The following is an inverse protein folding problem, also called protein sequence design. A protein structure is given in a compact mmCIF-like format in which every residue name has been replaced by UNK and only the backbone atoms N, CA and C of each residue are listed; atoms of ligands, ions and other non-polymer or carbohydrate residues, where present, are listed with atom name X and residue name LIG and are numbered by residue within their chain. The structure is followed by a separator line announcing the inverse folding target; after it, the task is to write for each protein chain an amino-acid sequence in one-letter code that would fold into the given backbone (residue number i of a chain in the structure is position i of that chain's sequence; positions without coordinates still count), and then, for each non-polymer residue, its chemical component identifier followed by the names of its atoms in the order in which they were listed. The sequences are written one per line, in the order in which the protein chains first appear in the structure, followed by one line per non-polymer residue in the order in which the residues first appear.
data_IF_041467397002
#
_entry.id   IF_041467397002
#
_cell.length_a   1.000
_cell.length_b   1.000
_cell.length_c   1.000
_cell.angle_alpha   90.00
_cell.angle_beta   90.00
_cell.angle_gamma   90.00
#
_symmetry.space_group_name_H-M   'P 1'
#
loop_
_entity.id
_entity.type
_entity.pdbx_description
1 polymer ?
#
# COMPACT_ATOMS: atom_id res chain seq x y z
N UNK A 1 -6.69 -21.92 -31.94
CA UNK A 1 -5.92 -23.16 -31.99
C UNK A 1 -6.48 -23.76 -32.93
N UNK A 2 -7.28 -24.76 -31.81
CA UNK A 2 -8.07 -25.92 -32.50
C UNK A 2 -9.18 -25.64 -33.52
N UNK A 3 -9.32 -24.43 -33.45
CA UNK A 3 -10.39 -23.93 -34.44
C UNK A 3 -9.53 -23.53 -36.13
N UNK A 4 -8.55 -23.79 -35.63
CA UNK A 4 -7.13 -23.07 -36.92
C UNK A 4 -6.78 -24.32 -37.28
N UNK A 5 -6.21 -25.05 -36.40
CA UNK A 5 -5.81 -26.56 -36.49
C UNK A 5 -6.82 -27.85 -36.44
N UNK A 6 -7.91 -28.11 -36.85
CA UNK A 6 -9.18 -29.30 -36.73
C UNK A 6 -8.29 -30.70 -36.57
N UNK A 7 -7.00 -30.83 -37.01
CA UNK A 7 -6.38 -32.09 -37.14
C UNK A 7 -5.13 -32.14 -35.65
N UNK A 8 -5.24 -31.01 -35.01
CA UNK A 8 -4.54 -31.23 -33.94
C UNK A 8 -4.38 -32.35 -32.52
N UNK A 9 -3.88 -33.14 -32.42
CA UNK A 9 -4.06 -34.15 -31.34
C UNK A 9 -4.07 -33.28 -29.92
N UNK A 10 -5.07 -33.03 -28.80
CA UNK A 10 -4.52 -32.93 -27.77
C UNK A 10 -4.72 -33.64 -26.74
N UNK A 11 -3.00 -33.72 -25.77
CA UNK A 11 -3.31 -34.73 -25.03
C UNK A 11 -3.14 -33.68 -23.86
N UNK A 12 -4.36 -34.51 -22.69
CA UNK A 12 -4.23 -34.00 -21.42
C UNK A 12 -3.45 -34.45 -20.24
N UNK A 13 -2.71 -34.04 -19.96
CA UNK A 13 -1.21 -33.98 -18.76
C UNK A 13 -2.35 -34.29 -17.43
N UNK A 14 -2.77 -35.29 -16.73
CA UNK A 14 -3.54 -34.88 -15.82
C UNK A 14 -2.89 -35.71 -14.63
N UNK A 15 -1.69 -36.25 -14.45
CA UNK A 15 -1.21 -37.08 -13.16
C UNK A 15 -0.19 -35.90 -13.07
N UNK A 16 -0.86 -35.77 -11.83
CA UNK A 16 0.18 -34.55 -10.62
C UNK A 16 1.19 -35.60 -9.98
N UNK A 17 2.35 -35.09 -9.93
CA UNK A 17 3.54 -35.65 -9.12
C UNK A 17 4.11 -34.61 -7.83
N UNK A 18 3.17 -33.46 -7.69
CA UNK A 18 3.55 -32.73 -6.34
C UNK A 18 3.04 -32.67 -5.00
N UNK A 19 1.47 -32.85 -5.50
CA UNK A 19 0.63 -32.57 -4.29
C UNK A 19 -0.24 -34.01 -4.06
N UNK A 20 -0.47 -34.00 -2.86
CA UNK A 20 -1.50 -35.25 -2.16
C UNK A 20 -3.26 -35.09 -2.49
N UNK A 21 -3.59 -36.16 -2.70
CA UNK A 21 -4.91 -36.62 -2.87
C UNK A 21 -5.58 -35.42 -2.17
N UNK A 22 -5.87 -35.07 -1.33
CA UNK A 22 -7.03 -33.98 -0.62
C UNK A 22 -6.77 -32.50 -1.27
N UNK A 23 -5.56 -32.26 -1.28
CA UNK A 23 -5.39 -31.03 -2.16
C UNK A 23 -5.81 -30.98 -3.67
N UNK A 24 -5.28 -32.18 -4.53
CA UNK A 24 -5.94 -32.09 -5.83
C UNK A 24 -7.50 -32.34 -6.09
N UNK A 25 -8.28 -33.30 -4.60
CA UNK A 25 -9.45 -33.16 -5.09
C UNK A 25 -9.90 -31.68 -4.47
N UNK A 26 -9.59 -30.80 -3.51
CA UNK A 26 -10.09 -29.69 -2.89
C UNK A 26 -9.76 -28.45 -4.70
N UNK A 27 -8.71 -29.15 -5.20
CA UNK A 27 -8.19 -27.69 -6.58
C UNK A 27 -8.86 -28.34 -7.71
N UNK A 28 -9.50 -29.92 -7.85
CA UNK A 28 -10.28 -29.76 -8.94
C UNK A 28 -11.74 -29.58 -8.29
N UNK A 29 -11.95 -29.63 -7.20
CA UNK A 29 -13.54 -29.10 -7.09
C UNK A 29 -13.86 -27.38 -6.88
N UNK A 30 -12.31 -26.61 -6.80
CA UNK A 30 -12.65 -25.31 -6.60
C UNK A 30 -12.64 -25.00 -8.45
N UNK A 31 -12.13 -25.25 -9.59
CA UNK A 31 -12.17 -25.29 -10.92
C UNK A 31 -12.85 -25.68 -11.69
N UNK A 32 -13.78 -26.63 -10.94
CA UNK A 32 -15.30 -27.61 -11.58
C UNK A 32 -16.12 -26.16 -11.64
N UNK A 33 -16.13 -25.20 -11.08
CA UNK A 33 -17.00 -24.39 -10.83
C UNK A 33 -16.96 -23.13 -12.30
N UNK A 34 -15.66 -23.17 -13.08
CA UNK A 34 -15.23 -22.59 -14.28
C UNK A 34 -15.64 -22.97 -15.12
N UNK A 35 -17.10 -22.57 -15.94
CA UNK A 35 -17.43 -22.95 -16.89
C UNK A 35 -17.25 -22.96 -18.44
N UNK A 36 -15.97 -22.18 -18.41
CA UNK A 36 -15.55 -21.88 -19.81
C UNK A 36 -13.67 -22.71 -20.23
N UNK A 37 -13.51 -23.80 -19.52
CA UNK A 37 -12.33 -24.41 -19.38
C UNK A 37 -12.29 -25.29 -20.18
N UNK A 38 -11.21 -25.91 -20.57
CA UNK A 38 -11.39 -27.46 -21.00
C UNK A 38 -10.74 -28.66 -19.90
N UNK A 39 -11.99 -29.24 -19.99
CA UNK A 39 -12.45 -30.47 -18.71
C UNK A 39 -10.80 -31.36 -18.54
N UNK A 40 -10.09 -31.01 -17.40
CA UNK A 40 -9.22 -31.51 -16.89
C UNK A 40 -8.92 -31.91 -15.32
N UNK A 41 -8.77 -33.12 -14.88
CA UNK A 41 -9.00 -33.70 -14.03
C UNK A 41 -7.78 -34.09 -13.20
N UNK A 42 -6.99 -33.73 -12.16
CA UNK A 42 -5.70 -33.92 -11.68
C UNK A 42 -5.84 -35.08 -10.97
N UNK A 43 -5.10 -35.91 -10.92
CA UNK A 43 -5.03 -36.92 -9.79
C UNK A 43 -3.69 -37.18 -9.47
N UNK A 44 -3.07 -38.05 -8.49
CA UNK A 44 -1.82 -38.48 -8.16
C UNK A 44 -2.16 -39.89 -7.66
N UNK A 45 -1.05 -40.90 -7.90
CA UNK A 45 -0.12 -41.82 -7.39
C UNK A 45 -0.26 -42.05 -5.47
N UNK A 46 0.06 -40.45 -5.44
CA UNK A 46 0.39 -40.14 -4.04
C UNK A 46 -0.50 -40.73 -3.01
N UNK A 47 -0.34 -40.61 -1.45
CA UNK A 47 -1.32 -40.86 0.00
C UNK A 47 -2.21 -39.18 -0.30
N UNK A 48 -3.48 -39.61 0.26
CA UNK A 48 -4.39 -38.48 0.24
C UNK A 48 -3.94 -37.76 1.16
N UNK A 49 -2.87 -37.65 1.76
CA UNK A 49 -2.16 -36.49 2.82
C UNK A 49 -3.13 -36.36 3.97
N UNK A 50 -2.63 -34.81 4.60
CA UNK A 50 -4.07 -34.75 5.36
C UNK A 50 -5.08 -33.64 5.35
N UNK A 51 -5.67 -33.60 5.71
CA UNK A 51 -7.20 -33.10 5.62
C UNK A 51 -7.08 -31.57 5.68
N UNK A 52 -7.39 -31.02 4.90
CA UNK A 52 -7.29 -29.20 4.35
C UNK A 52 -8.47 -28.62 5.40
N UNK A 53 -7.52 -28.21 6.52
CA UNK A 53 -8.15 -27.11 7.67
C UNK A 53 -8.87 -25.49 6.92
N UNK A 54 -10.03 -25.48 7.33
CA UNK A 54 -10.78 -23.94 6.85
C UNK A 54 -10.89 -23.18 8.52
N UNK A 55 -10.47 -22.06 8.10
CA UNK A 55 -10.61 -21.09 9.27
C UNK A 55 -11.52 -19.77 8.53
N UNK A 56 -12.51 -19.49 9.68
CA UNK A 56 -13.66 -18.59 8.98
C UNK A 56 -13.46 -17.46 10.56
N UNK A 57 -12.38 -16.28 9.90
CA UNK A 57 -11.47 -15.04 10.46
C UNK A 57 -13.20 -14.02 10.68
N UNK A 58 -12.96 -13.65 11.67
CA UNK A 58 -13.85 -12.10 12.43
C UNK A 58 -13.68 -11.34 11.40
N UNK A 59 -11.97 -11.00 10.86
CA UNK A 59 -11.97 -9.92 10.31
C UNK A 59 -10.22 -10.46 9.79
N UNK A 60 -9.56 -9.39 9.15
CA UNK A 60 -8.43 -9.48 8.05
C UNK A 60 -7.29 -9.64 9.79
N UNK A 61 -7.32 -8.52 10.85
CA UNK A 61 -6.17 -8.70 12.00
C UNK A 61 -6.62 -10.12 12.35
N UNK A 62 -7.48 -10.93 12.43
CA UNK A 62 -7.90 -11.97 13.34
C UNK A 62 -7.63 -13.70 12.33
N UNK A 63 -7.52 -12.93 10.74
CA UNK A 63 -7.00 -13.87 10.03
C UNK A 63 -5.20 -14.16 9.78
N UNK A 64 -4.83 -13.13 10.11
CA UNK A 64 -2.94 -12.94 9.76
C UNK A 64 -2.92 -13.20 11.32
N UNK A 65 -3.25 -13.22 12.58
CA UNK A 65 -2.95 -13.81 13.66
C UNK A 65 -3.14 -15.46 13.47
N UNK A 66 -4.23 -15.90 12.99
CA UNK A 66 -4.51 -17.42 12.79
C UNK A 66 -3.21 -17.91 12.29
N UNK A 67 -2.91 -16.68 10.98
CA UNK A 67 -1.79 -17.75 10.20
C UNK A 67 -0.57 -17.68 11.12
N UNK A 68 0.00 -16.59 11.48
CA UNK A 68 1.36 -16.46 12.21
C UNK A 68 0.87 -17.47 13.28
N UNK A 69 -0.04 -18.10 14.26
CA UNK A 69 -0.12 -19.13 15.09
C UNK A 69 0.11 -20.41 14.57
N UNK A 70 -0.91 -20.47 13.23
CA UNK A 70 -0.25 -22.12 12.51
C UNK A 70 0.71 -21.77 12.05
N UNK A 71 1.44 -21.13 11.73
CA UNK A 71 3.31 -21.01 11.32
C UNK A 71 4.08 -21.68 12.29
N UNK A 72 3.23 -21.00 13.23
CA UNK A 72 4.46 -21.08 14.94
C UNK A 72 4.44 -22.75 15.63
N UNK A 73 3.12 -22.92 15.33
CA UNK A 73 2.35 -24.63 15.76
C UNK A 73 3.48 -25.19 14.43
N UNK A 74 3.45 -25.26 13.13
CA UNK A 74 4.37 -26.04 12.50
C UNK A 74 5.79 -26.17 12.63
N UNK A 75 6.27 -24.84 12.90
CA UNK A 75 7.68 -24.87 13.41
C UNK A 75 7.72 -25.76 14.45
N UNK A 76 6.70 -25.34 15.71
CA UNK A 76 7.57 -26.30 16.85
C UNK A 76 7.07 -27.87 16.69
N UNK A 77 6.30 -28.26 15.42
CA UNK A 77 6.42 -29.44 15.01
C UNK A 77 7.36 -30.02 14.13
N UNK A 78 8.14 -28.61 14.06
CA UNK A 78 9.74 -29.21 13.45
C UNK A 78 10.34 -28.96 11.84
N UNK A 79 8.67 -28.18 11.26
CA UNK A 79 9.13 -27.37 9.97
C UNK A 79 10.08 -26.30 10.30
N UNK A 80 10.73 -26.07 9.27
CA UNK A 80 11.11 -24.57 9.13
C UNK A 80 10.63 -23.48 8.23
N UNK A 81 10.71 -22.23 8.58
CA UNK A 81 9.93 -21.46 7.84
C UNK A 81 10.10 -21.54 6.29
N UNK A 82 10.78 -21.26 6.02
CA UNK A 82 11.24 -21.97 4.64
C UNK A 82 10.42 -22.99 3.96
N UNK A 83 9.41 -23.73 4.37
CA UNK A 83 8.63 -24.52 4.03
C UNK A 83 7.63 -24.44 4.55
N UNK A 84 7.40 -23.34 5.04
CA UNK A 84 5.66 -22.50 4.71
C UNK A 84 5.30 -21.58 3.90
N UNK A 85 4.44 -21.58 3.05
CA UNK A 85 4.51 -20.09 1.99
C UNK A 85 2.73 -20.25 2.33
N UNK A 86 2.51 -18.45 2.40
CA UNK A 86 1.09 -17.91 2.41
C UNK A 86 0.84 -17.60 1.40
N UNK A 87 -0.46 -18.20 0.22
CA UNK A 87 -0.83 -17.28 -0.79
C UNK A 87 -1.77 -16.20 -0.81
N UNK A 88 -1.79 -15.27 -1.15
CA UNK A 88 -3.47 -14.27 -0.95
C UNK A 88 -3.67 -13.95 -2.70
N UNK A 89 -4.63 -13.74 -3.08
CA UNK A 89 -5.28 -12.74 -4.15
C UNK A 89 -4.72 -11.34 -4.62
N UNK A 90 -4.98 -10.75 -4.23
CA UNK A 90 -4.22 -9.47 -4.49
C UNK A 90 -3.03 -8.83 -3.47
N UNK A 91 -2.21 -7.93 -3.89
CA UNK A 91 -1.09 -7.69 -3.19
C UNK A 91 -1.61 -6.50 -1.89
N UNK A 92 -2.59 -6.09 -2.04
CA UNK A 92 -3.48 -5.39 -1.36
C UNK A 92 -3.49 -5.91 0.20
N UNK A 93 -3.81 -6.94 0.73
CA UNK A 93 -4.11 -8.29 1.52
C UNK A 93 -3.04 -8.36 1.95
N UNK A 94 -1.43 -8.61 1.69
CA UNK A 94 -0.43 -8.64 1.97
C UNK A 94 -0.02 -7.45 3.59
N UNK A 95 -0.32 -6.52 3.16
CA UNK A 95 -0.49 -5.32 4.58
C UNK A 95 -0.80 -6.21 6.03
N UNK A 96 -1.48 -6.46 5.61
CA UNK A 96 -1.93 -7.10 7.35
C UNK A 96 -1.30 -8.50 7.67
N UNK A 97 -0.84 -9.33 6.45
CA UNK A 97 -0.13 -10.40 7.02
C UNK A 97 1.24 -9.72 6.96
N UNK A 98 2.01 -8.88 6.41
CA UNK A 98 3.28 -8.21 6.92
C UNK A 98 3.02 -8.01 8.22
N UNK A 99 2.40 -7.00 8.95
CA UNK A 99 2.02 -6.44 9.75
C UNK A 99 2.17 -8.20 11.10
N UNK A 100 1.68 -8.71 10.87
CA UNK A 100 0.92 -10.16 11.69
C UNK A 100 1.99 -10.42 11.47
N UNK A 101 2.79 -11.34 10.99
CA UNK A 101 4.04 -11.59 11.06
C UNK A 101 5.15 -11.28 11.31
N UNK A 102 5.49 -9.80 11.18
CA UNK A 102 6.32 -8.91 12.05
C UNK A 102 5.97 -8.26 13.76
N UNK A 103 5.15 -8.57 14.07
CA UNK A 103 4.63 -8.37 15.38
C UNK A 103 4.92 -9.78 16.18
N UNK A 104 4.39 -11.00 15.29
CA UNK A 104 4.74 -12.53 16.30
C UNK A 104 6.19 -12.81 15.78
N UNK A 105 7.05 -11.82 14.98
CA UNK A 105 8.77 -12.00 15.35
C UNK A 105 8.96 -13.69 14.23
N UNK A 106 7.84 -13.35 12.81
CA UNK A 106 8.19 -14.37 12.29
C UNK A 106 9.19 -13.85 10.73
N UNK A 107 9.96 -14.49 10.04
CA UNK A 107 10.79 -13.90 9.32
C UNK A 107 10.03 -14.43 7.97
N UNK A 108 9.59 -13.23 6.96
CA UNK A 108 8.93 -13.75 5.96
C UNK A 108 9.83 -13.30 4.71
N UNK A 109 9.64 -13.42 3.48
CA UNK A 109 9.80 -13.20 2.47
C UNK A 109 8.79 -12.97 1.09
N UNK A 110 7.98 -11.86 0.58
CA UNK A 110 7.46 -11.49 -0.45
C UNK A 110 8.42 -12.23 -2.14
N UNK A 111 7.70 -13.24 -2.47
CA UNK A 111 7.83 -13.80 -3.81
C UNK A 111 6.80 -13.44 -4.97
N UNK A 112 7.49 -12.29 -6.01
CA UNK A 112 6.71 -11.68 -7.08
C UNK A 112 6.46 -10.50 -6.64
N UNK A 113 7.26 -9.63 -5.50
CA UNK A 113 6.30 -8.05 -5.60
C UNK A 113 7.28 -7.81 -4.24
N UNK A 114 6.76 -6.53 -3.72
CA UNK A 114 7.72 -6.10 -2.79
C UNK A 114 6.71 -5.81 -1.80
N UNK A 115 7.43 -5.33 -0.25
CA UNK A 115 6.85 -4.89 0.54
C UNK A 115 5.32 -3.90 0.20
N UNK A 116 4.74 -4.20 1.20
CA UNK A 116 3.95 -2.55 0.97
C UNK A 116 4.36 -1.15 1.00
N UNK A 117 4.99 -0.93 1.86
CA UNK A 117 5.73 0.81 1.97
C UNK A 117 6.84 0.77 1.28
N UNK A 118 7.22 -0.22 0.29
CA UNK A 118 8.34 0.24 -0.72
C UNK A 118 7.64 -0.24 -1.73
N UNK A 119 6.05 -0.21 -2.22
CA UNK A 119 5.77 -0.16 -3.14
C UNK A 119 5.68 1.43 -3.80
N UNK A 120 5.64 1.63 -5.11
CA UNK A 120 5.79 3.02 -6.18
C UNK A 120 4.93 4.01 -5.52
N UNK A 121 3.98 3.13 -5.69
CA UNK A 121 2.66 4.79 -5.28
C UNK A 121 1.98 4.97 -3.59
N UNK A 122 2.77 3.61 -2.81
CA UNK A 122 3.02 3.84 -1.46
C UNK A 122 4.08 5.17 -1.30
N UNK A 123 5.11 4.62 -1.94
CA UNK A 123 6.28 6.06 -2.01
C UNK A 123 6.07 6.99 -2.03
N UNK A 124 5.27 7.18 -3.34
CA UNK A 124 4.94 8.16 -3.43
C UNK A 124 3.66 9.20 -2.89
N UNK A 125 2.64 8.58 -2.17
CA UNK A 125 2.04 9.23 -1.36
C UNK A 125 2.72 9.47 -0.35
N UNK A 126 3.55 8.59 0.16
CA UNK A 126 4.32 8.98 1.59
C UNK A 126 5.49 10.40 1.16
N UNK A 127 6.28 10.49 0.32
CA UNK A 127 6.95 11.39 0.06
C UNK A 127 5.83 12.81 -0.24
N UNK A 128 4.42 12.53 -0.87
CA UNK A 128 3.63 14.08 -0.59
C UNK A 128 3.99 14.24 1.17
N UNK A 129 3.37 13.57 1.94
CA UNK A 129 2.88 13.52 3.35
C UNK A 129 4.52 14.03 3.98
N UNK A 130 5.49 13.45 3.71
CA UNK A 130 6.89 13.88 4.02
C UNK A 130 7.05 15.38 3.59
N UNK A 131 7.11 16.00 2.30
CA UNK A 131 6.94 17.58 2.14
C UNK A 131 5.58 18.24 2.75
N UNK A 132 4.66 17.67 2.87
CA UNK A 132 4.00 18.52 3.57
C UNK A 132 4.21 19.08 4.93
N UNK A 133 4.79 17.93 5.65
CA UNK A 133 5.39 18.03 6.75
C UNK A 133 6.48 18.73 6.49
N UNK A 134 7.42 18.87 6.03
CA UNK A 134 8.86 19.21 6.13
C UNK A 134 8.86 19.56 4.34
N UNK A 135 8.64 21.13 4.24
CA UNK A 135 8.99 21.93 3.02
C UNK A 135 9.97 21.73 2.27
N UNK A 136 11.15 21.56 3.32
CA UNK A 136 13.10 21.37 3.19
C UNK A 136 12.91 20.35 2.49
N UNK A 137 12.22 19.15 2.80
CA UNK A 137 12.98 17.39 2.18
C UNK A 137 12.78 17.81 0.01
N UNK A 138 14.27 17.78 0.18
CA UNK A 138 14.31 18.21 -1.77
C UNK A 138 14.07 16.71 -2.29
N UNK A 139 14.63 15.90 -1.54
CA UNK A 139 14.35 14.43 -1.72
C UNK A 139 12.80 13.73 -1.82
N UNK A 140 11.62 14.20 -1.47
CA UNK A 140 10.44 14.12 -1.72
C UNK A 140 9.79 14.98 -2.14
N UNK A 141 10.62 16.06 -2.32
CA UNK A 141 10.21 16.90 -3.42
C UNK A 141 10.09 16.83 -4.92
N UNK A 142 11.30 16.30 -4.90
CA UNK A 142 12.13 16.03 -6.62
C UNK A 142 11.15 14.78 -6.63
N UNK A 143 10.72 13.60 -6.05
CA UNK A 143 10.02 12.24 -6.45
C UNK A 143 8.40 12.96 -6.80
N UNK A 144 7.92 13.74 -6.22
CA UNK A 144 6.38 13.80 -6.41
C UNK A 144 6.12 14.94 -7.73
N UNK A 145 6.90 16.09 -7.56
CA UNK A 145 7.01 17.27 -8.28
C UNK A 145 6.29 17.21 -9.89
N UNK A 146 6.65 15.84 -10.42
CA UNK A 146 6.18 14.85 -11.56
C UNK A 146 5.29 13.95 -11.67
N UNK A 147 4.92 13.30 -10.37
CA UNK A 147 4.40 12.03 -10.32
C UNK A 147 2.43 12.46 -9.27
N UNK A 148 1.46 12.37 -10.57
CA UNK A 148 1.64 11.76 -11.49
C UNK A 148 2.09 12.72 -12.64
N UNK A 149 2.06 12.18 -13.72
CA UNK A 149 2.85 13.52 -15.16
C UNK A 149 2.21 14.57 -15.36
N UNK A 150 2.84 15.60 -15.04
CA UNK A 150 1.96 17.51 -14.53
C UNK A 150 2.90 18.10 -16.21
N UNK A 151 3.89 17.63 -17.16
CA UNK A 151 4.61 17.81 -17.82
C UNK A 151 5.73 18.69 -17.21
N UNK A 152 6.28 18.49 -15.86
CA UNK A 152 7.03 18.92 -15.10
C UNK A 152 8.61 17.79 -15.72
N UNK A 153 9.26 18.10 -16.69
CA UNK A 153 10.13 17.63 -17.24
C UNK A 153 11.41 18.01 -16.56
N UNK A 154 12.80 17.04 -16.94
CA UNK A 154 14.11 16.97 -16.79
C UNK A 154 14.80 18.33 -16.52
N UNK A 155 14.09 18.93 -17.74
CA UNK A 155 15.01 20.63 -17.93
C UNK A 155 14.04 21.61 -16.71
N UNK A 156 13.03 21.11 -16.59
CA UNK A 156 12.08 22.19 -15.79
C UNK A 156 12.79 21.82 -14.17
N UNK A 157 13.17 21.08 -14.25
CA UNK A 157 13.57 20.16 -12.48
C UNK A 157 14.52 21.22 -12.67
N UNK A 158 15.37 20.77 -13.50
CA UNK A 158 17.08 21.49 -13.35
C UNK A 158 16.98 23.15 -13.15
N UNK A 159 16.18 23.58 -13.73
CA UNK A 159 15.75 25.22 -13.49
C UNK A 159 15.63 25.61 -11.52
N UNK A 160 14.79 25.10 -11.56
CA UNK A 160 14.16 24.64 -10.09
C UNK A 160 15.48 24.55 -9.47
N UNK A 161 16.29 23.80 -9.75
CA UNK A 161 17.49 23.30 -8.76
C UNK A 161 18.29 24.39 -8.90
N UNK A 162 18.37 24.78 -10.10
CA UNK A 162 19.37 26.24 -9.94
C UNK A 162 19.19 27.14 -9.29
N UNK A 163 17.84 27.92 -9.39
CA UNK A 163 17.29 28.54 -8.19
C UNK A 163 17.15 28.45 -6.80
N UNK A 164 17.23 26.99 -6.39
CA UNK A 164 17.44 27.04 -5.33
C UNK A 164 18.81 26.51 -4.62
N UNK A 165 20.13 26.45 -5.64
CA UNK A 165 21.40 26.27 -5.60
C UNK A 165 22.05 27.76 -5.65
N UNK A 166 21.48 28.54 -6.25
CA UNK A 166 21.76 30.50 -6.40
C UNK A 166 21.64 31.00 -5.49
N UNK A 167 20.64 30.80 -4.73
CA UNK A 167 19.73 31.05 -3.29
C UNK A 167 19.86 31.04 -2.74
N UNK A 168 20.72 29.73 -2.48
CA UNK A 168 20.90 29.16 -0.84
C UNK A 168 19.16 28.78 -0.27
N UNK A 169 18.41 27.94 -1.70
CA UNK A 169 16.88 27.87 -0.72
C UNK A 169 16.95 26.71 -0.76
N UNK A 170 15.68 26.06 -0.47
CA UNK A 170 14.75 24.76 -1.01
C UNK A 170 14.23 24.49 -2.52
N UNK A 171 13.91 22.93 -2.77
CA UNK A 171 14.01 22.76 -4.35
C UNK A 171 12.29 23.37 -4.32
N UNK A 172 11.25 23.24 -2.87
CA UNK A 172 10.11 23.95 -3.37
C UNK A 172 10.45 25.67 -2.46
N UNK A 173 11.35 26.12 -2.68
CA UNK A 173 11.21 27.36 -2.50
C UNK A 173 11.46 27.97 -3.87
N UNK A 174 12.72 27.17 -4.39
CA UNK A 174 12.97 27.79 -5.91
C UNK A 174 11.63 26.85 -6.90
N UNK A 175 10.95 26.56 -6.76
CA UNK A 175 9.86 25.88 -7.30
C UNK A 175 8.81 26.72 -7.38
N UNK A 176 8.68 27.85 -6.35
CA UNK A 176 8.00 29.14 -6.28
C UNK A 176 8.60 30.19 -6.89
N UNK A 177 10.09 30.37 -6.99
CA UNK A 177 10.59 31.43 -7.76
C UNK A 177 10.04 30.65 -9.46
N UNK A 178 10.04 30.09 -9.66
CA UNK A 178 10.06 29.26 -11.17
C UNK A 178 8.35 29.33 -11.45
N UNK A 179 8.04 29.48 -11.09
CA UNK A 179 6.27 30.22 -11.14
C UNK A 179 6.49 31.31 -12.17
N UNK A 180 7.41 32.16 -11.81
CA UNK A 180 7.24 34.05 -13.09
C UNK A 180 8.43 33.63 -13.85
N UNK A 181 9.26 32.77 -13.88
CA UNK A 181 10.80 32.75 -14.73
C UNK A 181 10.00 32.81 -16.20
N UNK A 182 10.35 33.87 -16.98
CA UNK A 182 10.22 33.83 -18.60
C UNK A 182 10.90 33.02 -19.15
N UNK A 183 11.45 32.73 -18.95
CA UNK A 183 12.63 30.89 -19.64
C UNK A 183 11.89 30.18 -19.40
N UNK A 184 10.79 29.60 -18.99
CA UNK A 184 10.31 28.96 -18.72
C UNK A 184 8.60 28.88 -19.54
N UNK A 185 8.52 27.28 -20.08
CA UNK A 185 7.17 27.62 -20.99
C UNK A 185 5.96 28.17 -19.79
N UNK A 186 4.78 28.77 -20.48
CA UNK A 186 4.10 28.93 -19.64
C UNK A 186 2.95 27.65 -19.40
N UNK A 187 3.15 26.57 -19.97
CA UNK A 187 2.25 25.19 -19.40
C UNK A 187 3.32 24.51 -18.08
N UNK A 188 4.82 25.27 -18.29
CA UNK A 188 5.49 24.38 -16.87
C UNK A 188 5.21 25.25 -15.79
N UNK A 189 5.16 26.63 -15.84
CA UNK A 189 5.46 27.49 -14.95
C UNK A 189 3.55 27.06 -14.03
N UNK A 190 2.53 26.65 -15.23
CA UNK A 190 1.51 26.69 -14.40
C UNK A 190 1.20 25.00 -13.65
N UNK A 191 1.68 24.59 -14.24
CA UNK A 191 1.96 23.06 -13.32
C UNK A 191 2.94 22.73 -12.61
N UNK A 192 4.17 23.65 -12.17
CA UNK A 192 4.52 24.26 -11.07
C UNK A 192 3.96 24.71 -10.21
N UNK A 193 3.34 25.75 -10.55
CA UNK A 193 2.22 26.23 -9.52
C UNK A 193 1.15 25.80 -8.77
N UNK A 194 0.32 24.84 -9.65
CA UNK A 194 -0.44 23.67 -9.46
C UNK A 194 0.08 23.04 -8.37
N UNK A 195 1.47 22.20 -8.74
CA UNK A 195 1.68 21.56 -7.53
C UNK A 195 2.51 22.11 -6.46
N UNK A 196 3.21 23.44 -6.30
CA UNK A 196 3.03 24.46 -5.26
C UNK A 196 1.64 24.73 -4.53
N UNK A 197 0.75 24.69 -5.18
CA UNK A 197 -0.40 25.27 -4.54
C UNK A 197 -1.59 23.91 -3.72
N UNK A 198 -1.01 22.53 -4.24
CA UNK A 198 -1.41 21.58 -3.44
C UNK A 198 -1.06 21.38 -2.50
N UNK A 199 0.38 21.34 -2.26
CA UNK A 199 1.29 21.02 -0.95
C UNK A 199 1.08 22.32 -0.23
N UNK A 200 0.95 23.91 -0.22
CA UNK A 200 0.56 24.42 0.45
C UNK A 200 -0.83 24.49 1.01
N UNK A 201 -2.13 24.29 0.09
CA UNK A 201 -3.06 24.06 0.41
C UNK A 201 -3.31 22.79 1.35
N UNK A 202 -2.49 21.73 1.28
CA UNK A 202 -2.76 20.27 2.03
C UNK A 202 -1.94 20.44 3.51
N UNK A 203 -1.19 21.41 3.27
CA UNK A 203 -0.70 21.84 5.26
C UNK A 203 -1.24 22.78 5.86
N UNK A 204 -2.52 23.51 5.16
CA UNK A 204 -3.16 23.92 6.09
C UNK A 204 -4.45 23.37 6.55
N UNK A 205 -4.45 21.93 6.25
CA UNK A 205 -5.34 20.99 7.31
C UNK A 205 -4.14 20.38 8.59
N UNK A 206 -3.19 20.76 8.71
CA UNK A 206 -2.27 20.03 9.46
C UNK A 206 -2.87 20.14 10.37
N UNK A 207 -2.60 18.84 11.67
CA UNK A 207 -3.06 18.31 12.32
C UNK A 207 -4.53 17.10 12.30
N UNK A 208 -4.74 17.20 10.94
CA UNK A 208 -5.82 16.36 10.29
C UNK A 208 -5.12 15.20 9.35
N UNK A 209 -4.47 14.20 9.51
CA UNK A 209 -4.02 14.01 8.85
C UNK A 209 -4.89 12.87 8.08
N UNK A 210 -5.75 12.84 8.38
CA UNK A 210 -6.53 11.90 7.06
C UNK A 210 -7.05 13.13 5.57
N UNK A 211 -7.59 14.14 6.57
CA UNK A 211 -7.89 15.38 5.48
C UNK A 211 -6.49 15.20 4.72
N UNK A 212 -5.51 15.98 4.95
CA UNK A 212 -3.76 15.85 4.57
C UNK A 212 -3.91 14.88 3.45
N UNK A 213 -4.28 13.88 3.74
CA UNK A 213 -4.06 12.44 3.00
C UNK A 213 -4.84 12.52 1.61
N UNK A 214 -6.19 12.81 2.19
CA UNK A 214 -7.43 12.66 1.15
C UNK A 214 -7.48 13.96 0.01
N UNK A 215 -6.95 15.42 0.79
CA UNK A 215 -6.41 16.11 -0.02
C UNK A 215 -5.26 15.88 -1.37
N UNK A 216 -4.06 15.12 -1.00
CA UNK A 216 -3.53 14.39 -1.38
C UNK A 216 -3.92 13.66 -2.33
N UNK A 217 -4.61 12.35 -2.45
CA UNK A 217 -5.08 11.81 -3.61
C UNK A 217 -6.15 12.45 -4.51
N UNK A 218 -7.01 13.74 -3.68
CA UNK A 218 -7.83 13.81 -4.78
C UNK A 218 -7.39 14.71 -5.76
N UNK A 219 -6.60 16.12 -4.99
CA UNK A 219 -6.00 16.80 -5.59
C UNK A 219 -4.87 16.95 -6.61
N UNK A 220 -4.05 15.52 -6.20
CA UNK A 220 -2.30 15.22 -6.97
C UNK A 220 -3.01 14.67 -8.24
N UNK A 221 -4.31 14.20 -8.71
CA UNK A 221 -4.83 13.67 -10.16
C UNK A 221 -4.05 12.06 -9.99
N UNK A 222 -3.26 11.26 -8.50
CA UNK A 222 -2.87 10.27 -8.80
C UNK A 222 -3.45 9.14 -8.95
N UNK A 223 -5.15 8.72 -8.26
CA UNK A 223 -6.21 8.14 -8.78
C UNK A 223 -6.57 8.60 -10.17
N UNK A 224 -6.54 9.26 -10.80
CA UNK A 224 -7.17 9.51 -12.27
C UNK A 224 -5.91 9.28 -13.01
N UNK A 225 -4.81 9.22 -12.68
CA UNK A 225 -3.68 9.08 -13.61
C UNK A 225 -3.93 7.46 -13.86
N UNK A 226 -3.81 7.09 -12.75
CA UNK A 226 -3.72 5.27 -12.66
C UNK A 226 -5.19 4.98 -13.35
N UNK A 227 -6.62 5.21 -12.83
CA UNK A 227 -7.52 5.05 -13.57
C UNK A 227 -7.73 4.73 -15.32
N UNK A 228 -6.93 6.32 -15.62
CA UNK A 228 -6.55 6.16 -17.02
C UNK A 228 -5.63 4.68 -17.64
N UNK A 229 -4.66 4.76 -17.05
CA UNK A 229 -4.14 3.44 -17.85
C UNK A 229 -5.18 1.98 -18.20
N UNK A 230 -5.91 2.02 -17.22
CA UNK A 230 -7.05 1.02 -17.62
C UNK A 230 -6.41 -0.56 -17.69
N UNK A 231 -5.13 -0.80 -16.78
CA UNK A 231 -4.99 -2.33 -16.54
C UNK A 231 -4.70 -2.82 -15.66
N UNK A 232 -4.95 -3.78 -15.57
CA UNK A 232 -4.82 -4.60 -13.95
C UNK A 232 -3.72 -4.13 -13.04
N UNK A 233 -2.82 -3.68 -13.46
CA UNK A 233 -1.86 -3.67 -12.85
C UNK A 233 -1.95 -2.05 -12.37
N UNK A 234 -2.92 -1.31 -12.75
CA UNK A 234 -3.21 0.32 -11.88
C UNK A 234 -4.05 -0.04 -11.38
N UNK A 235 -5.22 -0.84 -11.62
CA UNK A 235 -6.20 -1.25 -10.10
C UNK A 235 -5.35 -1.58 -8.83
N UNK A 236 -4.66 -2.56 -9.29
CA UNK A 236 -4.03 -3.40 -7.68
C UNK A 236 -3.37 -2.10 -7.54
N UNK A 237 -2.69 -1.18 -8.19
CA UNK A 237 -2.10 -0.03 -7.39
C UNK A 237 -3.11 0.77 -6.56
N UNK A 238 -4.23 1.50 -7.21
CA UNK A 238 -5.37 1.80 -6.36
C UNK A 238 -5.63 1.10 -5.20
N UNK A 239 -6.35 -0.22 -5.27
CA UNK A 239 -6.27 -0.84 -4.26
C UNK A 239 -5.31 -0.59 -3.33
N UNK A 240 -3.60 -0.95 -3.31
CA UNK A 240 -2.82 -0.63 -3.01
C UNK A 240 -3.12 1.04 -1.76
N UNK A 241 -3.44 1.81 -2.37
CA UNK A 241 -3.77 3.09 -1.96
C UNK A 241 -4.75 3.36 -1.46
N UNK A 242 -6.11 2.37 -1.40
CA UNK A 242 -7.20 2.53 -0.75
C UNK A 242 -6.62 1.65 0.46
N UNK A 243 -5.76 0.53 0.77
CA UNK A 243 -5.36 0.17 1.98
C UNK A 243 -4.73 0.77 2.70
N UNK A 244 -3.75 2.28 1.98
CA UNK A 244 -3.02 2.75 2.70
C UNK A 244 -3.83 3.51 4.00
N UNK A 245 -5.34 4.03 2.92
CA UNK A 245 -5.93 4.80 3.84
C UNK A 245 -6.51 4.12 5.18
N UNK A 246 -6.97 3.20 4.88
CA UNK A 246 -7.28 2.11 6.11
C UNK A 246 -6.13 2.35 7.17
N UNK A 247 -4.79 2.53 6.89
CA UNK A 247 -3.43 2.08 7.25
C UNK A 247 -3.71 3.59 8.34
N UNK A 248 -3.97 4.84 7.63
CA UNK A 248 -4.26 6.23 8.02
C UNK A 248 -5.12 5.96 9.27
N UNK A 249 -6.74 5.61 9.00
CA UNK A 249 -7.65 5.78 10.26
C UNK A 249 -7.38 4.45 10.91
N UNK A 250 -6.80 3.53 11.10
CA UNK A 250 -6.06 3.35 12.12
C UNK A 250 -5.33 3.63 13.01
N UNK A 251 -4.12 4.64 12.50
CA UNK A 251 -3.51 4.90 12.84
C UNK A 251 -3.94 6.00 14.07
N UNK A 252 -4.69 7.15 13.14
CA UNK A 252 -5.32 8.28 13.62
C UNK A 252 -6.19 7.69 15.30
N UNK A 253 -7.08 6.19 15.01
CA UNK A 253 -7.88 5.72 15.89
C UNK A 253 -7.00 5.58 17.11
N UNK A 254 -5.82 5.26 17.05
CA UNK A 254 -4.83 4.21 17.96
C UNK A 254 -4.47 5.62 18.76
N UNK A 255 -4.23 7.02 18.15
CA UNK A 255 -3.68 7.93 18.83
C UNK A 255 -4.57 9.07 19.10
N UNK A 256 -6.23 9.39 18.42
CA UNK A 256 -6.81 9.96 19.55
C UNK A 256 -7.01 9.29 20.93
N UNK A 257 -7.05 7.86 21.00
CA UNK A 257 -7.04 7.23 22.14
C UNK A 257 -6.28 7.62 23.55
N UNK A 258 -4.55 7.90 22.64
CA UNK A 258 -4.00 7.94 23.75
C UNK A 258 -4.29 9.57 23.97
N UNK A 259 -4.04 10.45 23.51
CA UNK A 259 -4.15 11.93 23.48
C UNK A 259 -5.60 12.64 24.37
N UNK A 260 -6.36 11.75 24.93
CA UNK A 260 -7.63 11.38 25.80
C UNK A 260 -7.39 11.25 26.85
N UNK A 261 -6.24 10.13 27.33
CA UNK A 261 -5.78 9.81 28.48
C UNK A 261 -4.93 10.85 29.31
N UNK A 262 -4.19 12.12 28.22
CA UNK A 262 -3.50 12.96 28.68
C UNK A 262 -4.02 14.09 29.12
N UNK A 263 -5.23 14.20 28.90
CA UNK A 263 -5.83 15.67 29.73
C UNK A 263 -5.70 15.52 31.00
N UNK A 264 -5.04 16.25 31.66
CA UNK A 264 -4.57 16.48 32.82
C UNK A 264 -6.06 16.51 34.00
N UNK A 265 -6.19 15.66 35.09
CA UNK A 265 -6.90 16.22 35.69
C UNK A 265 -6.87 17.55 36.51
N UNK A 266 -8.43 18.25 36.51
CA UNK A 266 -8.45 19.48 36.66
C UNK A 266 -8.50 19.62 37.96
N UNK A 267 -8.05 20.82 38.06
CA UNK A 267 -7.43 20.95 40.22
C UNK A 267 -8.59 21.70 40.36
N UNK A 268 -9.32 20.86 41.00
CA UNK A 268 -10.85 21.67 41.53
C UNK A 268 -9.98 22.54 42.62
N UNK A 269 -10.21 23.76 42.49
CA UNK A 269 -10.19 24.95 43.57
C UNK A 269 -10.78 24.22 44.56
N UNK A 270 -10.26 24.24 45.88
CA UNK A 270 -10.83 23.86 47.37
C UNK A 270 -10.66 25.70 47.38
N UNK A 271 -11.47 26.24 47.27
CA UNK A 271 -12.27 27.79 48.18
C UNK A 271 -12.42 26.76 49.82
N UNK A 272 -11.54 26.99 50.70
CA UNK A 272 -11.82 26.41 51.97
C UNK A 272 -11.48 27.99 53.05
N UNK A 273 -12.89 28.47 53.21
CA UNK A 273 -13.14 29.86 54.06
C UNK A 273 -12.41 29.35 55.08
N UNK A 274 -12.22 31.31 55.72
CA UNK A 274 -11.78 31.18 56.74
C UNK A 274 -12.79 31.32 57.96
N UNK A 275 -12.85 30.95 58.56
CA UNK A 275 -13.45 31.58 59.92
C UNK A 275 -12.21 31.45 61.43
N UNK A 276 -12.59 32.35 62.23
CA UNK A 276 -12.21 32.90 63.35
C UNK A 276 -12.25 31.80 64.62
N UNK A 277 -11.61 31.94 65.16
CA UNK A 277 -10.72 32.06 66.42
C UNK A 277 -9.61 32.32 67.06
#
# INVERSE_FOLDING_TARGET
FEQDYPNAHTVKLEQNYRSVGNVLAAANAVIANNQHRKQKKLFTASEDGEKINVYLASDERDEGRWIAGEIEKQRAAGLSYNQVAVFYRTNAQSRMLEDMLLRAGVPYRIVGGTRFFDRAEIRDVMAYLTLIVNPADDIAAKRVVNVPRRGIGKTTIERIEQFAREMGMTFMEGAELAIVDPELRASARQAIGEFVGLVNEARTYGGDLRKVIEAVIDKSGLIGALQAENTDEARGRIENIQEFLGVVDEFVSTHDDEDADYAAPTTGGDDGAAADA
#
